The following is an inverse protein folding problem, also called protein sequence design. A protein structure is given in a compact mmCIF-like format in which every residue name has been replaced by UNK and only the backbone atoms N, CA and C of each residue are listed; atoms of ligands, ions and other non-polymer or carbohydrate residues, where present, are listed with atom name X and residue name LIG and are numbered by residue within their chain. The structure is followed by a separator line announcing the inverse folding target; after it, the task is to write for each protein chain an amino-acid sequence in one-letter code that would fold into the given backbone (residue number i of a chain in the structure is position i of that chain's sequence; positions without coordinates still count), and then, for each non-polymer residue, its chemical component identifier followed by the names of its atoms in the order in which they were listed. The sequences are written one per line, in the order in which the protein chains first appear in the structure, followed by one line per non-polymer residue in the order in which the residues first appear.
data_IF_490015007103
#
_entry.id   IF_490015007103
#
_cell.length_a   1.000
_cell.length_b   1.000
_cell.length_c   1.000
_cell.angle_alpha   90.00
_cell.angle_beta   90.00
_cell.angle_gamma   90.00
#
_symmetry.space_group_name_H-M   'P 1'
#
loop_
_entity.id
_entity.type
_entity.pdbx_description
1 polymer ?
#
# COMPACT_ATOMS: atom_id res chain seq x y z
N UNK A 1 -19.31 16.11 -5.57
CA UNK A 1 -19.43 15.87 -6.72
C UNK A 1 -19.09 16.83 -7.44
N UNK A 2 -17.74 16.80 -7.88
CA UNK A 2 -17.04 18.41 -8.38
C UNK A 2 -16.29 18.27 -10.03
N UNK A 3 -17.22 17.25 -10.86
CA UNK A 3 -17.52 17.52 -12.73
C UNK A 3 -18.93 16.96 -12.67
N UNK A 4 -20.01 17.55 -12.49
CA UNK A 4 -21.38 17.24 -13.65
C UNK A 4 -20.81 16.95 -14.86
N UNK A 5 -21.27 15.45 -15.14
CA UNK A 5 -20.86 14.95 -16.23
C UNK A 5 -19.50 14.06 -16.53
N UNK A 6 -18.67 13.69 -15.68
CA UNK A 6 -17.47 13.09 -15.95
C UNK A 6 -17.32 12.14 -14.63
N UNK A 7 -18.50 10.85 -15.34
CA UNK A 7 -18.06 10.01 -14.04
C UNK A 7 -17.27 8.32 -14.27
N UNK A 8 -16.96 8.52 -15.61
CA UNK A 8 -15.63 7.54 -15.91
C UNK A 8 -14.23 7.82 -15.52
N UNK A 9 -13.58 7.15 -14.55
CA UNK A 9 -12.40 6.91 -13.92
C UNK A 9 -11.45 6.09 -14.73
N UNK A 10 -10.29 6.28 -16.08
CA UNK A 10 -9.70 6.01 -16.77
C UNK A 10 -8.23 6.06 -15.89
N UNK A 11 -7.64 7.00 -14.86
CA UNK A 11 -6.89 6.58 -14.06
C UNK A 11 -6.87 7.31 -12.88
N UNK A 12 -6.02 7.32 -12.17
CA UNK A 12 -5.17 7.67 -11.11
C UNK A 12 -5.83 9.19 -10.82
N UNK A 13 -5.49 9.86 -11.78
CA UNK A 13 -5.46 11.79 -12.16
C UNK A 13 -6.51 11.84 -13.16
N UNK A 14 -7.33 10.96 -13.75
CA UNK A 14 -8.05 11.05 -14.92
C UNK A 14 -9.15 10.52 -15.48
N UNK A 15 -10.55 11.41 -15.54
CA UNK A 15 -12.00 11.33 -14.99
C UNK A 15 -12.52 11.87 -16.82
N UNK A 16 -13.51 10.98 -16.98
CA UNK A 16 -14.07 10.96 -18.53
C UNK A 16 -15.41 10.99 -18.67
N UNK A 17 -16.13 11.75 -19.41
CA UNK A 17 -17.51 11.71 -19.35
C UNK A 17 -18.30 10.64 -20.30
N UNK A 18 -17.39 9.56 -20.70
CA UNK A 18 -18.13 8.53 -21.21
C UNK A 18 -16.90 7.32 -20.54
N UNK A 19 -16.76 6.42 -20.99
CA UNK A 19 -16.04 5.07 -20.55
C UNK A 19 -15.23 4.84 -21.70
N UNK A 20 -15.48 4.99 -23.06
CA UNK A 20 -14.10 5.04 -23.68
C UNK A 20 -14.38 6.12 -24.50
N UNK A 21 -12.95 6.57 -24.70
CA UNK A 21 -12.73 8.24 -25.22
C UNK A 21 -11.71 7.78 -26.32
N UNK A 22 -12.04 8.28 -27.64
CA UNK A 22 -11.06 8.22 -28.68
C UNK A 22 -9.74 9.07 -27.94
N UNK A 23 -8.37 8.00 -28.69
CA UNK A 23 -7.28 8.19 -28.61
C UNK A 23 -6.95 9.71 -28.65
N UNK A 24 -6.01 10.47 -27.53
CA UNK A 24 -5.73 11.79 -27.49
C UNK A 24 -6.89 12.85 -27.91
N UNK A 25 -7.99 12.94 -27.42
CA UNK A 25 -9.35 13.53 -27.29
C UNK A 25 -9.53 14.36 -25.92
N UNK A 26 -8.51 15.07 -25.65
CA UNK A 26 -8.54 16.15 -24.35
C UNK A 26 -10.35 16.41 -23.76
N UNK A 27 -11.12 16.81 -24.99
CA UNK A 27 -12.10 16.74 -24.69
C UNK A 27 -13.42 16.18 -24.13
N UNK A 28 -12.85 14.72 -23.76
CA UNK A 28 -13.38 14.03 -23.57
C UNK A 28 -12.87 13.92 -21.69
N UNK A 29 -11.65 13.62 -21.57
CA UNK A 29 -11.14 13.45 -20.46
C UNK A 29 -10.70 14.71 -19.56
N UNK A 30 -10.82 14.51 -18.76
CA UNK A 30 -9.98 15.73 -17.50
C UNK A 30 -9.00 15.17 -16.61
N UNK A 31 -7.61 15.88 -16.98
CA UNK A 31 -6.88 15.36 -16.08
C UNK A 31 -6.24 16.24 -15.17
N UNK A 32 -5.88 16.11 -13.73
CA UNK A 32 -5.82 16.48 -12.55
C UNK A 32 -3.97 15.80 -11.99
N UNK A 33 -3.43 16.43 -12.28
CA UNK A 33 -2.11 15.79 -11.90
C UNK A 33 -1.46 16.37 -10.36
N UNK A 34 -2.05 17.42 -9.49
CA UNK A 34 -2.26 17.47 -8.66
C UNK A 34 -1.75 16.68 -7.46
N UNK A 35 -0.81 16.88 -6.44
CA UNK A 35 -0.73 15.65 -5.18
C UNK A 35 -1.60 15.70 -4.56
N UNK A 36 -2.54 14.92 -4.92
CA UNK A 36 -4.05 14.00 -4.50
C UNK A 36 -5.15 15.73 -4.28
N UNK A 37 -5.36 16.40 -5.00
CA UNK A 37 -6.09 17.46 -4.95
C UNK A 37 -7.06 16.98 -6.37
N UNK A 38 -8.69 17.48 -6.52
CA UNK A 38 -9.58 17.09 -7.63
C UNK A 38 -9.20 16.35 -8.37
N UNK A 39 -9.20 15.95 -9.33
CA UNK A 39 -9.47 14.25 -9.83
C UNK A 39 -8.59 13.39 -9.24
N UNK A 40 -7.07 13.60 -9.21
CA UNK A 40 -6.54 12.90 -8.28
C UNK A 40 -6.62 12.67 -7.05
N UNK A 41 -7.27 11.99 -6.57
CA UNK A 41 -8.41 11.76 -5.10
C UNK A 41 -9.13 9.69 -5.64
N UNK A 42 -9.06 9.18 -4.45
CA UNK A 42 -9.27 7.73 -4.68
C UNK A 42 -10.64 7.56 -4.91
N UNK A 43 -11.43 8.43 -5.21
CA UNK A 43 -12.94 8.90 -5.33
C UNK A 43 -13.83 9.69 -4.20
N UNK A 44 -14.92 9.14 -3.85
CA UNK A 44 -15.73 9.98 -3.16
C UNK A 44 -16.50 8.87 -2.03
N UNK A 45 -16.12 7.59 -2.50
CA UNK A 45 -16.65 6.87 -1.27
C UNK A 45 -15.32 6.85 -0.06
N UNK A 46 -14.12 6.95 -0.57
CA UNK A 46 -12.60 6.93 0.21
C UNK A 46 -13.00 8.39 1.05
N UNK A 47 -13.39 9.68 0.49
CA UNK A 47 -13.15 10.79 1.05
C UNK A 47 -12.35 11.72 -0.07
N UNK A 48 -12.68 12.90 -0.19
CA UNK A 48 -12.05 13.93 -0.88
C UNK A 48 -10.28 14.65 -0.81
N UNK A 49 -9.60 13.69 -0.16
CA UNK A 49 -8.22 14.12 0.11
C UNK A 49 -7.76 12.61 0.08
N UNK A 50 -8.02 11.52 -0.06
CA UNK A 50 -7.47 10.44 -0.14
C UNK A 50 -6.56 10.24 -1.46
N UNK A 51 -5.45 9.76 -1.78
CA UNK A 51 -4.39 9.76 -3.38
C UNK A 51 -5.20 8.34 -3.97
N UNK A 52 -5.00 8.35 -5.16
CA UNK A 52 -5.44 7.79 -5.87
C UNK A 52 -4.29 6.35 -5.31
N UNK A 53 -5.12 5.24 -4.85
CA UNK A 53 -4.37 4.02 -4.84
C UNK A 53 -4.94 2.62 -5.80
N UNK A 54 -4.17 1.96 -6.06
CA UNK A 54 -4.62 0.52 -6.42
C UNK A 54 -5.73 0.11 -5.89
N UNK A 55 -6.79 -0.49 -6.54
CA UNK A 55 -8.24 -0.90 -5.83
C UNK A 55 -7.32 -2.09 -5.04
N UNK A 56 -8.07 -2.80 -4.27
CA UNK A 56 -7.66 -4.22 -3.32
C UNK A 56 -6.88 -3.68 -1.89
N UNK A 57 -7.44 -4.65 -1.30
CA UNK A 57 -6.42 -4.53 0.55
C UNK A 57 -5.36 -5.42 0.67
N UNK A 58 -4.58 -5.58 1.75
CA UNK A 58 -4.12 -6.53 2.50
C UNK A 58 -5.16 -7.19 3.15
N UNK A 59 -5.20 -8.60 3.75
CA UNK A 59 -5.40 -9.24 4.61
C UNK A 59 -5.30 -8.61 5.99
N UNK A 60 -6.29 -8.78 7.10
CA UNK A 60 -6.44 -7.86 8.50
C UNK A 60 -5.41 -7.94 9.61
N UNK A 61 -4.45 -9.14 8.77
CA UNK A 61 -3.28 -9.56 9.40
C UNK A 61 -1.83 -9.14 8.75
N UNK A 62 -2.43 -8.50 8.16
CA UNK A 62 -1.12 -7.77 6.76
C UNK A 62 -1.02 -6.37 6.57
N UNK A 63 0.13 -6.02 6.28
CA UNK A 63 0.33 -4.45 6.12
C UNK A 63 0.58 -4.30 4.49
N UNK A 64 0.30 -3.45 4.03
CA UNK A 64 1.01 -2.89 2.86
C UNK A 64 2.44 -2.47 3.01
N UNK A 65 3.99 -3.10 2.56
CA UNK A 65 5.26 -2.58 2.25
C UNK A 65 5.48 -2.45 0.49
N UNK A 66 6.14 -0.99 0.10
CA UNK A 66 6.50 -1.27 -1.11
C UNK A 66 5.31 -2.10 -2.26
N UNK A 67 4.02 -2.18 -1.71
CA UNK A 67 3.01 -2.56 -2.62
C UNK A 67 2.51 -3.41 -3.24
N UNK A 68 2.88 -4.01 -1.75
CA UNK A 68 3.24 -5.64 -1.44
C UNK A 68 2.58 -6.21 -0.06
N UNK A 69 1.64 -7.12 0.42
CA UNK A 69 0.63 -7.08 1.22
C UNK A 69 2.07 -8.43 2.22
N UNK A 70 2.46 -8.07 3.26
CA UNK A 70 3.21 -8.84 4.48
C UNK A 70 3.01 -9.36 5.81
N UNK A 71 2.57 -10.17 6.11
CA UNK A 71 1.95 -10.23 7.96
C UNK A 71 2.69 -8.98 8.28
N UNK A 72 2.23 -8.35 9.32
CA UNK A 72 2.33 -7.49 10.24
C UNK A 72 3.49 -7.99 10.96
N UNK A 73 4.85 -6.98 11.11
CA UNK A 73 5.80 -6.78 11.76
C UNK A 73 5.20 -7.69 13.56
N UNK A 74 3.89 -6.65 13.69
CA UNK A 74 3.57 -6.60 15.51
C UNK A 74 3.22 -7.90 15.76
N UNK A 75 2.19 -8.85 14.28
CA UNK A 75 2.38 -10.25 14.49
C UNK A 75 3.71 -10.97 14.43
N UNK A 76 4.50 -10.48 13.64
CA UNK A 76 5.75 -11.66 13.75
C UNK A 76 6.52 -11.51 14.51
N UNK A 77 6.60 -10.44 15.55
CA UNK A 77 7.36 -10.53 16.53
C UNK A 77 6.85 -10.35 18.11
N UNK A 78 5.69 -10.86 18.06
CA UNK A 78 4.93 -10.48 19.23
C UNK A 78 4.73 -9.15 20.02
N UNK A 79 5.06 -8.00 19.07
CA UNK A 79 4.89 -6.81 19.48
C UNK A 79 5.92 -5.67 19.73
N UNK A 80 7.13 -7.04 19.55
CA UNK A 80 8.36 -6.37 19.83
C UNK A 80 8.92 -5.30 19.15
N UNK A 81 8.71 -5.51 17.74
CA UNK A 81 9.04 -4.60 16.67
C UNK A 81 7.96 -4.37 15.74
N UNK A 82 7.38 -3.48 16.39
CA UNK A 82 6.35 -3.88 15.12
C UNK A 82 6.14 -3.21 13.99
N UNK A 83 6.88 -2.62 13.58
CA UNK A 83 7.52 -1.42 12.35
C UNK A 83 8.19 -2.05 11.32
N UNK A 84 7.20 -2.10 10.15
CA UNK A 84 7.86 -2.99 8.95
C UNK A 84 8.86 -1.77 8.08
N UNK A 85 10.56 -2.54 8.41
CA UNK A 85 11.64 -1.23 7.61
C UNK A 85 12.09 -1.80 6.21
N UNK A 86 12.14 -3.27 6.44
CA UNK A 86 12.61 -4.00 5.24
C UNK A 86 11.47 -5.06 4.60
N UNK A 87 12.00 -5.87 3.83
CA UNK A 87 10.76 -7.04 3.33
C UNK A 87 11.18 -7.91 4.14
N UNK A 88 12.12 -8.09 5.17
CA UNK A 88 12.44 -9.08 5.68
C UNK A 88 12.81 -8.83 7.43
N UNK A 89 12.75 -7.28 7.45
CA UNK A 89 13.19 -6.49 8.42
C UNK A 89 11.98 -6.25 9.27
N UNK A 90 11.95 -6.18 10.65
CA UNK A 90 11.04 -5.59 11.46
C UNK A 90 12.00 -4.66 12.70
N UNK A 91 11.19 -3.28 12.92
CA UNK A 91 11.98 -2.41 13.71
C UNK A 91 10.93 -1.68 14.60
N UNK A 92 11.89 -1.20 16.07
CA UNK A 92 10.96 -0.89 17.31
C UNK A 92 10.24 0.83 16.99
N UNK A 93 10.34 1.11 16.26
CA UNK A 93 10.64 2.69 15.81
C UNK A 93 10.48 3.01 14.49
N UNK A 94 9.75 3.79 14.26
CA UNK A 94 9.38 4.50 13.05
C UNK A 94 10.56 5.53 12.90
N UNK A 95 11.61 5.77 12.01
CA UNK A 95 12.98 6.26 11.54
C UNK A 95 14.19 5.97 11.65
N UNK A 96 15.28 6.90 11.46
CA UNK A 96 16.94 6.44 10.94
C UNK A 96 17.53 5.43 11.57
N UNK A 97 17.23 5.26 13.14
CA UNK A 97 17.59 4.29 13.81
C UNK A 97 17.09 2.81 13.25
N UNK A 98 16.10 2.56 12.27
CA UNK A 98 15.78 1.64 11.51
C UNK A 98 16.44 1.00 10.30
N UNK A 99 17.78 1.81 10.04
CA UNK A 99 18.47 1.73 8.88
C UNK A 99 19.42 0.75 9.20
N UNK A 100 19.73 0.93 10.57
CA UNK A 100 20.86 0.12 11.16
C UNK A 100 20.64 -1.21 11.97
N UNK A 101 20.89 -2.61 11.60
CA UNK A 101 20.67 -3.47 12.73
C UNK A 101 21.17 -3.31 13.94
N UNK A 102 20.15 -3.96 14.99
CA UNK A 102 20.13 -4.02 16.67
C UNK A 102 21.94 -4.94 16.57
N UNK A 103 22.19 -4.34 17.13
CA UNK A 103 23.67 -5.03 17.86
C UNK A 103 24.51 -5.33 16.72
N UNK A 104 24.17 -4.06 15.71
CA UNK A 104 25.43 -4.12 14.59
C UNK A 104 26.89 -3.48 15.71
N UNK A 105 27.60 -4.19 14.71
CA UNK A 105 29.26 -3.45 15.67
C UNK A 105 29.50 -2.50 14.83
N UNK A 106 28.97 -1.80 14.16
CA UNK A 106 29.05 -0.25 13.27
C UNK A 106 28.91 0.85 14.10
N UNK A 107 28.93 0.76 15.49
CA UNK A 107 28.56 1.52 16.08
C UNK A 107 27.11 3.19 16.18
N UNK A 108 26.29 2.48 15.87
CA UNK A 108 24.82 2.38 15.36
C UNK A 108 24.34 2.09 15.71
N UNK A 109 23.65 2.35 17.15
CA UNK A 109 22.21 1.22 18.35
C UNK A 109 21.06 1.38 17.35
N UNK A 110 21.19 0.38 16.11
CA UNK A 110 19.60 0.23 15.50
C UNK A 110 18.67 -0.31 16.11
N UNK A 111 17.89 -0.23 15.55
CA UNK A 111 16.43 -0.73 16.07
C UNK A 111 16.00 -2.12 15.25
N UNK A 112 16.60 -2.34 13.96
CA UNK A 112 16.05 -2.90 13.08
C UNK A 112 16.69 -4.56 13.08
N UNK A 113 15.62 -4.98 13.39
CA UNK A 113 16.29 -7.01 13.66
C UNK A 113 15.45 -7.55 11.92
N UNK A 114 16.59 -8.49 11.61
CA UNK A 114 16.16 -8.90 10.04
C UNK A 114 15.88 -10.20 10.09
N UNK A 115 14.91 -11.01 9.74
CA UNK A 115 15.16 -12.72 9.52
C UNK A 115 14.27 -12.84 8.34
N UNK A 116 14.73 -13.67 7.48
CA UNK A 116 14.27 -14.48 6.39
C UNK A 116 12.70 -14.99 6.41
N UNK A 117 12.11 -15.48 7.60
CA UNK A 117 10.93 -15.64 7.89
C UNK A 117 9.82 -14.32 8.30
N UNK A 118 10.36 -13.24 8.06
CA UNK A 118 9.49 -12.19 8.12
C UNK A 118 8.88 -12.09 6.94
N UNK A 119 9.66 -12.29 5.59
CA UNK A 119 9.00 -12.40 4.61
C UNK A 119 7.91 -13.14 3.92
N UNK A 120 6.30 -13.06 4.84
CA UNK A 120 5.79 -14.45 4.40
C UNK A 120 4.35 -13.14 4.35
N UNK A 121 3.17 -13.56 4.14
CA UNK A 121 1.50 -13.85 3.58
C UNK A 121 0.81 -14.25 5.28
N UNK A 122 -0.04 -13.42 5.08
CA UNK A 122 -0.85 -13.71 6.08
C UNK A 122 -2.01 -14.85 6.37
N UNK A 123 -2.16 -15.25 5.29
CA UNK A 123 -3.07 -16.65 4.34
C UNK A 123 -2.76 -17.97 5.16
N UNK A 124 -1.79 -18.16 5.67
CA UNK A 124 -0.83 -19.58 5.84
C UNK A 124 -1.83 -20.51 6.71
N UNK A 125 -2.64 -19.93 7.72
CA UNK A 125 -3.31 -20.87 8.83
C UNK A 125 -4.41 -20.67 8.71
N UNK A 126 -5.33 -20.18 8.27
CA UNK A 126 -7.23 -20.24 7.76
C UNK A 126 -7.55 -21.64 6.59
N UNK A 127 -6.58 -22.26 6.13
CA UNK A 127 -6.99 -22.97 5.30
C UNK A 127 -7.66 -22.72 3.92
N UNK A 128 -7.74 -21.04 3.59
CA UNK A 128 -8.29 -20.94 2.32
C UNK A 128 -7.90 -20.32 1.56
N UNK A 129 -7.64 -21.30 0.28
CA UNK A 129 -6.79 -21.10 -1.35
C UNK A 129 -7.17 -19.20 -1.45
N UNK A 130 -8.21 -18.39 -1.18
CA UNK A 130 -8.23 -17.02 -1.55
C UNK A 130 -7.31 -15.97 -0.80
N UNK A 131 -7.06 -16.59 0.81
CA UNK A 131 -5.60 -16.03 1.60
C UNK A 131 -4.00 -16.38 0.97
N UNK A 132 -3.38 -15.91 0.56
CA UNK A 132 -2.21 -15.78 -0.12
C UNK A 132 -1.29 -16.43 1.20
N UNK A 133 -0.35 -17.57 1.70
CA UNK A 133 0.31 -17.36 2.62
C UNK A 133 2.49 -17.04 2.20
N UNK A 134 1.98 -16.21 0.71
CA UNK A 134 3.25 -15.55 0.61
C UNK A 134 3.32 -14.25 0.31
N UNK A 135 4.18 -13.11 0.26
CA UNK A 135 4.13 -11.68 0.17
C UNK A 135 3.10 -11.74 -2.02
N UNK A 136 2.45 -11.01 -1.76
CA UNK A 136 1.25 -10.74 -2.33
C UNK A 136 0.82 -9.11 -3.25
N UNK A 137 0.54 -8.98 -4.11
CA UNK A 137 0.43 -7.68 -4.09
C UNK A 137 -1.53 -7.31 -3.41
N UNK A 138 -1.92 -6.23 -3.19
CA UNK A 138 -3.08 -5.91 -3.05
C UNK A 138 -4.12 -7.03 -3.36
N UNK A 139 -5.30 -7.84 -2.74
CA UNK A 139 -6.70 -8.87 -2.89
C UNK A 139 -7.50 -7.52 -3.58
N UNK A 140 -8.29 -7.65 -4.96
CA UNK A 140 -9.13 -7.02 -4.93
C UNK A 140 -10.46 -8.07 -4.62
N UNK A 141 -11.08 -7.15 -3.88
CA UNK A 141 -12.47 -7.87 -3.83
C UNK A 141 -13.82 -7.86 -4.36
#
# INVERSE_FOLDING_TARGET
QLAPGYSYRQSAWTCCNQAQCPFMSFSCCKHDYGMCSGYSIAGMQEGNAICPHAPGGCLNDEELFLGMCYMKCSLLTGGLNPYRAEIDGCCKSTGAYCLAEEGAKDGLNGMLITNSTFAVGGGCADSNAGTPCQPHPPLTS
#
